data_IF_955813320967
#
_entry.id   IF_955813320967
#
_cell.length_a   1.000
_cell.length_b   1.000
_cell.length_c   1.000
_cell.angle_alpha   90.00
_cell.angle_beta   90.00
_cell.angle_gamma   90.00
#
_symmetry.space_group_name_H-M   'P 1'
#
loop_
_entity.id
_entity.type
_entity.pdbx_description
1 polymer ?
#
# COMPACT_ATOMS: atom_id res chain seq x y z
N UNK A 1 13.63 0.92 7.41
CA UNK A 1 12.42 1.49 8.49
C UNK A 1 11.47 0.40 8.27
N UNK A 2 10.70 -0.06 8.77
CA UNK A 2 8.87 -0.25 8.20
C UNK A 2 8.23 0.44 8.88
N UNK A 3 7.38 1.01 8.12
CA UNK A 3 6.10 1.75 8.71
C UNK A 3 4.87 0.91 8.05
N UNK A 4 3.18 0.96 9.20
CA UNK A 4 2.52 0.30 8.66
C UNK A 4 1.11 1.80 8.44
N UNK A 5 0.45 1.44 7.54
CA UNK A 5 -0.73 2.14 6.94
C UNK A 5 -1.69 1.29 6.94
N UNK A 6 -3.09 1.70 7.69
CA UNK A 6 -4.20 0.68 7.99
C UNK A 6 -5.60 1.91 7.25
N UNK A 7 -6.15 1.23 6.23
CA UNK A 7 -6.89 2.14 5.42
C UNK A 7 -7.95 1.28 5.48
N UNK A 8 -8.32 -0.02 6.10
CA UNK A 8 -9.73 -0.97 6.23
C UNK A 8 -10.47 0.15 6.72
N UNK A 9 -12.06 0.08 6.17
CA UNK A 9 -12.87 0.51 6.36
C UNK A 9 -13.06 1.78 5.27
N UNK A 10 -12.13 2.27 4.72
CA UNK A 10 -12.16 3.64 4.03
C UNK A 10 -12.39 3.11 2.57
N UNK A 11 -13.23 4.13 2.26
CA UNK A 11 -13.67 3.72 0.52
C UNK A 11 -12.48 4.05 -0.60
N UNK A 12 -12.13 3.68 -1.55
CA UNK A 12 -11.39 4.28 -2.59
C UNK A 12 -12.06 5.60 -2.68
N UNK A 13 -11.12 7.15 -3.14
CA UNK A 13 -9.59 6.88 -3.37
C UNK A 13 -8.57 7.34 -2.06
N UNK A 14 -9.58 7.27 -0.97
CA UNK A 14 -8.61 7.30 0.31
C UNK A 14 -6.94 6.52 0.86
N UNK A 15 -7.27 4.88 0.28
CA UNK A 15 -6.45 4.10 0.34
C UNK A 15 -4.84 4.45 -0.24
N UNK A 16 -4.44 5.13 -1.17
CA UNK A 16 -4.09 5.46 -2.01
C UNK A 16 -3.26 6.18 -1.68
N UNK A 17 -4.48 7.59 -1.50
CA UNK A 17 -3.57 9.11 -1.32
C UNK A 17 -3.01 8.76 0.11
N UNK A 18 -3.37 8.10 1.29
CA UNK A 18 -2.44 8.11 2.28
C UNK A 18 -1.24 7.60 2.26
N UNK A 19 -0.99 6.67 1.44
CA UNK A 19 -0.18 5.64 0.85
C UNK A 19 0.61 6.37 0.37
N UNK A 20 1.03 7.39 -0.40
CA UNK A 20 1.38 8.64 -1.69
C UNK A 20 1.78 9.46 -0.58
N UNK A 21 1.19 10.05 0.07
CA UNK A 21 1.86 10.70 1.57
C UNK A 21 2.54 9.94 2.22
N UNK A 22 2.58 9.06 2.75
CA UNK A 22 3.38 8.57 3.60
C UNK A 22 4.87 7.63 3.22
N UNK A 23 4.61 7.37 1.72
CA UNK A 23 5.98 6.93 1.11
C UNK A 23 6.77 8.22 0.37
N UNK A 24 6.04 9.44 0.39
CA UNK A 24 6.93 10.66 0.19
C UNK A 24 7.45 11.12 1.35
N UNK A 25 7.20 11.14 2.89
CA UNK A 25 7.66 11.32 3.96
C UNK A 25 8.94 10.25 4.51
N UNK A 26 9.33 9.38 3.85
CA UNK A 26 9.73 8.19 4.29
C UNK A 26 10.93 8.15 3.70
N UNK A 27 11.92 7.27 3.82
CA UNK A 27 13.54 7.09 3.23
C UNK A 27 13.15 5.88 1.95
N UNK A 28 14.30 6.21 0.80
CA UNK A 28 14.58 5.14 -0.10
C UNK A 28 15.02 3.57 0.73
N UNK A 29 14.50 2.83 0.09
CA UNK A 29 14.73 1.23 1.28
C UNK A 29 13.80 0.84 2.28
N UNK A 30 13.13 1.78 2.69
CA UNK A 30 11.84 1.66 3.74
C UNK A 30 10.65 1.02 3.39
N UNK A 31 10.03 0.71 3.96
CA UNK A 31 8.51 -0.42 3.52
C UNK A 31 7.59 0.39 4.57
N UNK A 32 6.78 -0.09 3.28
CA UNK A 32 4.75 0.68 3.74
C UNK A 32 4.34 -0.94 4.00
N UNK A 33 3.80 -1.38 5.03
CA UNK A 33 2.66 -2.49 5.26
C UNK A 33 1.16 -1.87 5.47
N UNK A 34 0.67 -1.92 4.28
CA UNK A 34 -0.45 -1.46 4.17
C UNK A 34 -1.63 -2.34 4.18
N UNK A 35 -2.72 -2.23 5.29
CA UNK A 35 -4.22 -3.00 5.24
C UNK A 35 -4.85 -2.24 4.52
N UNK A 36 -6.06 -3.00 3.86
CA UNK A 36 -7.20 -2.71 3.70
C UNK A 36 -8.04 -3.60 2.69
N UNK A 37 -9.42 -3.09 2.69
CA UNK A 37 -10.24 -3.62 2.16
C UNK A 37 -10.91 -3.71 0.81
N UNK A 38 -10.59 -2.46 0.14
CA UNK A 38 -11.46 -1.95 -0.97
C UNK A 38 -10.36 -2.96 -2.35
N UNK A 39 -11.47 -3.93 -2.83
CA UNK A 39 -10.67 -4.27 -3.97
C UNK A 39 -10.19 -3.98 -4.91
N UNK A 40 -10.63 -2.71 -5.44
CA UNK A 40 -9.85 -2.13 -6.47
C UNK A 40 -8.72 -1.73 -6.07
N UNK A 41 -7.73 -1.53 -4.84
CA UNK A 41 -6.90 -1.02 -4.84
C UNK A 41 -5.83 -2.14 -4.70
N UNK A 42 -5.69 -3.70 -4.80
CA UNK A 42 -5.51 -4.89 -5.29
C UNK A 42 -4.54 -4.69 -6.02
N UNK A 43 -5.43 -3.84 -7.38
CA UNK A 43 -5.11 -4.00 -8.73
C UNK A 43 -4.37 -2.12 -8.89
N UNK A 44 -4.85 -1.37 -8.32
CA UNK A 44 -4.54 0.23 -8.46
C UNK A 44 -3.32 0.74 -7.76
N UNK A 45 -2.73 -0.08 -6.52
CA UNK A 45 -1.76 0.19 -5.76
C UNK A 45 -0.41 -0.39 -6.18
N UNK A 46 -0.55 -2.10 -7.04
CA UNK A 46 0.58 -2.47 -7.30
C UNK A 46 1.07 -1.61 -8.93
N UNK A 47 0.14 -1.23 -9.66
CA UNK A 47 0.10 -0.62 -10.60
C UNK A 47 0.74 1.33 -10.09
N UNK A 48 0.05 1.68 -9.65
CA UNK A 48 1.02 2.82 -9.33
C UNK A 48 2.36 2.61 -8.59
N UNK A 49 2.75 1.43 -7.77
CA UNK A 49 3.99 1.41 -7.50
C UNK A 49 4.70 1.06 -8.69
N UNK A 50 4.65 0.30 -9.63
CA UNK A 50 5.04 0.15 -10.54
C UNK A 50 5.94 1.57 -11.70
N UNK A 51 4.56 2.36 -11.38
CA UNK A 51 5.08 3.68 -12.17
C UNK A 51 5.74 4.57 -11.43
N UNK A 52 6.05 4.57 -10.32
CA UNK A 52 6.62 5.35 -9.25
C UNK A 52 8.26 4.84 -9.42
N UNK A 53 8.11 3.50 -9.74
CA UNK A 53 9.48 2.66 -9.41
C UNK A 53 9.37 2.17 -7.94
N UNK A 54 8.63 2.10 -7.52
CA UNK A 54 8.29 1.22 -6.07
C UNK A 54 7.92 -0.33 -6.24
N UNK A 55 9.00 -0.86 -5.32
CA UNK A 55 8.40 -2.41 -5.40
C UNK A 55 7.43 -2.88 -4.38
N UNK A 56 6.58 -4.14 -4.87
CA UNK A 56 5.42 -4.64 -3.79
C UNK A 56 6.65 -5.86 -3.49
N UNK A 57 6.74 -6.10 -2.26
CA UNK A 57 7.66 -6.84 -1.70
C UNK A 57 6.83 -8.33 -1.28
N UNK A 58 5.45 -7.77 -0.54
CA UNK A 58 4.39 -8.58 -0.25
C UNK A 58 3.19 -8.57 -0.76
N UNK A 59 2.69 -9.53 -0.86
CA UNK A 59 0.73 -9.27 -0.82
C UNK A 59 -0.05 -10.94 -0.29
N UNK A 60 -0.88 -10.69 0.38
CA UNK A 60 -1.70 -11.47 1.36
C UNK A 60 -2.73 -10.96 1.20
N UNK A 61 -3.72 -12.09 1.47
CA UNK A 61 -5.50 -12.12 1.77
C UNK A 61 -5.55 -12.38 3.15
N UNK A 62 -5.83 -11.63 4.28
CA UNK A 62 -6.16 -11.80 5.60
C UNK A 62 -7.48 -11.82 6.16
N UNK A 63 -8.53 -12.31 5.48
CA UNK A 63 -9.77 -12.49 5.61
C UNK A 63 -10.60 -11.92 4.33
N UNK A 64 -12.06 -12.42 5.47
CA UNK A 64 -13.19 -11.78 3.84
C UNK A 64 -13.16 -10.05 3.60
N UNK A 65 -12.24 -9.94 2.58
CA UNK A 65 -12.58 -9.38 2.08
C UNK A 65 -11.76 -8.00 2.36
N UNK A 66 -10.28 -8.69 2.79
CA UNK A 66 -9.45 -7.46 3.50
C UNK A 66 -7.86 -8.34 3.01
N UNK A 67 -6.79 -7.77 2.53
CA UNK A 67 -5.66 -7.84 2.12
C UNK A 67 -4.74 -6.81 3.08
N UNK A 68 -3.60 -7.59 2.84
CA UNK A 68 -2.12 -7.03 3.37
C UNK A 68 -1.11 -6.60 2.25
N UNK A 69 -0.30 -5.50 2.00
CA UNK A 69 0.60 -5.39 0.54
C UNK A 69 1.90 -4.85 1.83
N UNK A 70 2.88 -4.92 0.92
CA UNK A 70 4.41 -4.50 1.59
C UNK A 70 4.67 -3.80 -0.22
N UNK A 71 5.45 -2.41 0.67
CA UNK A 71 5.83 -1.64 -0.28
C UNK A 71 6.96 -0.95 -0.53
N UNK A 72 7.77 -1.61 -0.80
CA UNK A 72 9.31 -0.98 -0.73
C UNK A 72 9.35 0.19 -1.55
N UNK A 73 9.78 1.38 -1.27
CA UNK A 73 10.39 2.65 -1.65
C UNK A 73 11.66 2.46 -2.53
N UNK A 74 11.43 2.63 -3.99
CA UNK A 74 12.58 2.65 -4.82
C UNK A 74 13.62 3.77 -4.44
#
# INVERSE_FOLDING_TARGET
MKHVLDTTGKLCPFPLIELQKLIKGIEKGDEVVLDYDCAQATENIPRWAAEEGHEVTHFAQKGDAAWTMTIKKG
#
